data_IF_094108182641
#
_entry.id   IF_094108182641
#
_cell.length_a   1.000
_cell.length_b   1.000
_cell.length_c   1.000
_cell.angle_alpha   90.00
_cell.angle_beta   90.00
_cell.angle_gamma   90.00
#
_symmetry.space_group_name_H-M   'P 1'
#
loop_
_entity.id
_entity.type
_entity.pdbx_description
1 polymer ?
#
# COMPACT_ATOMS: atom_id res chain seq x y z
N UNK A 1 -14.88 -61.75 5.10
CA UNK A 1 -14.18 -61.30 6.10
C UNK A 1 -13.73 -60.12 5.64
N UNK A 2 -13.30 -60.04 4.18
CA UNK A 2 -12.23 -59.11 3.31
C UNK A 2 -12.73 -57.68 3.12
N UNK A 3 -14.40 -57.87 3.71
CA UNK A 3 -15.04 -55.89 3.11
C UNK A 3 -14.45 -55.17 4.22
N UNK A 4 -14.67 -55.57 5.39
CA UNK A 4 -13.82 -54.69 6.80
C UNK A 4 -12.71 -53.96 6.75
N UNK A 5 -11.79 -54.68 5.92
CA UNK A 5 -10.52 -54.21 5.59
C UNK A 5 -10.46 -53.04 4.79
N UNK A 6 -10.71 -53.38 3.55
CA UNK A 6 -10.95 -52.28 2.78
C UNK A 6 -12.11 -51.16 3.01
N UNK A 7 -12.97 -51.38 4.09
CA UNK A 7 -13.95 -50.08 4.43
C UNK A 7 -12.71 -49.20 5.17
N UNK A 8 -11.89 -49.52 6.21
CA UNK A 8 -11.09 -49.34 7.50
C UNK A 8 -10.33 -48.43 6.38
N UNK A 9 -9.68 -49.03 5.25
CA UNK A 9 -8.99 -48.08 4.74
C UNK A 9 -9.01 -46.68 3.69
N UNK A 10 -10.12 -47.22 3.21
CA UNK A 10 -11.09 -45.88 2.40
C UNK A 10 -11.17 -44.65 3.89
N UNK A 11 -12.12 -45.43 4.60
CA UNK A 11 -12.08 -43.79 6.03
C UNK A 11 -10.65 -43.45 6.49
N UNK A 12 -9.71 -44.22 6.77
CA UNK A 12 -8.44 -43.23 6.61
C UNK A 12 -7.88 -42.48 5.64
N UNK A 13 -8.54 -42.94 4.48
CA UNK A 13 -7.81 -41.45 3.25
C UNK A 13 -8.67 -40.60 3.08
N UNK A 14 -9.94 -40.66 3.52
CA UNK A 14 -11.29 -40.00 3.31
C UNK A 14 -10.85 -38.85 4.79
N UNK A 15 -10.33 -39.20 5.78
CA UNK A 15 -10.03 -38.63 6.85
C UNK A 15 -8.39 -37.52 6.48
N UNK A 16 -7.92 -38.15 5.77
CA UNK A 16 -6.55 -37.43 5.28
C UNK A 16 -7.11 -36.42 4.32
N UNK A 17 -7.67 -36.91 3.46
CA UNK A 17 -8.46 -35.72 2.58
C UNK A 17 -8.78 -34.65 2.83
N UNK A 18 -10.36 -34.58 4.13
CA UNK A 18 -10.80 -33.84 4.88
C UNK A 18 -9.76 -32.87 5.62
N UNK A 19 -8.37 -33.42 6.17
CA UNK A 19 -7.60 -32.60 6.82
C UNK A 19 -6.93 -31.94 5.57
N UNK A 20 -6.47 -32.20 4.70
CA UNK A 20 -5.78 -31.30 3.55
C UNK A 20 -6.53 -30.46 3.22
N UNK A 21 -7.75 -31.11 2.75
CA UNK A 21 -8.99 -29.64 2.59
C UNK A 21 -9.21 -28.67 3.27
N UNK A 22 -8.92 -28.80 4.50
CA UNK A 22 -8.75 -27.90 5.91
C UNK A 22 -7.80 -27.01 5.52
N UNK A 23 -6.50 -27.42 5.37
CA UNK A 23 -5.58 -27.03 5.66
C UNK A 23 -5.53 -25.96 4.27
N UNK A 24 -6.43 -26.55 3.29
CA UNK A 24 -5.92 -25.64 2.04
C UNK A 24 -6.84 -24.91 1.76
N UNK A 25 -8.13 -24.74 2.44
CA UNK A 25 -9.12 -23.55 2.69
C UNK A 25 -8.30 -22.80 3.81
N UNK A 26 -7.56 -22.75 4.97
CA UNK A 26 -7.29 -21.99 5.62
C UNK A 26 -5.95 -21.39 5.03
N UNK A 27 -5.03 -21.60 4.31
CA UNK A 27 -4.09 -21.02 3.15
C UNK A 27 -4.58 -20.36 2.14
N UNK A 28 -6.23 -20.53 1.16
CA UNK A 28 -6.83 -20.06 0.87
C UNK A 28 -7.86 -18.37 1.11
N UNK A 29 -7.90 -18.73 2.60
CA UNK A 29 -8.13 -17.14 3.86
C UNK A 29 -7.06 -16.66 3.71
N UNK A 30 -5.86 -16.92 4.10
CA UNK A 30 -4.65 -16.18 3.91
C UNK A 30 -3.79 -15.55 3.11
N UNK A 31 -4.00 -16.12 1.81
CA UNK A 31 -3.79 -15.80 0.46
C UNK A 31 -4.71 -14.90 0.24
N UNK A 32 -5.92 -14.99 0.45
CA UNK A 32 -6.70 -13.78 -0.47
C UNK A 32 -7.20 -12.07 0.86
N UNK A 33 -6.55 -12.35 1.95
CA UNK A 33 -6.40 -11.48 3.02
C UNK A 33 -5.01 -10.94 2.11
N UNK A 34 -4.01 -11.27 2.05
CA UNK A 34 -3.04 -10.79 1.86
C UNK A 34 -2.62 -9.91 0.30
N UNK A 35 -3.70 -10.58 -0.72
CA UNK A 35 -4.00 -10.16 -2.56
C UNK A 35 -5.19 -9.06 -2.23
N UNK A 36 -5.94 -8.89 -0.77
CA UNK A 36 -7.07 -7.92 -0.49
C UNK A 36 -6.29 -7.04 -0.33
N UNK A 37 -5.30 -6.68 0.69
CA UNK A 37 -4.62 -5.71 1.33
C UNK A 37 -3.47 -4.92 0.05
N UNK A 38 -2.76 -6.19 -0.77
CA UNK A 38 -2.08 -5.53 -1.85
C UNK A 38 -2.75 -4.67 -2.82
N UNK A 39 -4.32 -5.21 -3.06
CA UNK A 39 -5.02 -4.55 -4.30
C UNK A 39 -5.32 -3.05 -3.53
N UNK A 40 -5.60 -3.28 -2.33
CA UNK A 40 -5.93 -1.77 -1.66
C UNK A 40 -4.57 -0.83 -2.10
N UNK A 41 -3.54 -1.72 -1.37
CA UNK A 41 -2.09 -0.72 -1.56
C UNK A 41 -1.65 0.01 -3.05
N UNK A 42 -1.82 -1.26 -4.03
CA UNK A 42 -1.89 -0.84 -5.70
C UNK A 42 -2.98 0.37 -6.06
N UNK A 43 -4.06 -0.08 -5.53
CA UNK A 43 -5.06 1.32 -5.84
C UNK A 43 -5.15 2.46 -5.48
N UNK A 44 -4.80 2.74 -3.98
CA UNK A 44 -4.02 4.11 -3.55
C UNK A 44 -2.93 4.55 -4.38
N UNK A 45 -1.94 3.69 -4.76
CA UNK A 45 -0.77 4.32 -5.29
C UNK A 45 -1.05 4.41 -6.93
N UNK A 46 -2.15 4.27 -7.30
CA UNK A 46 -2.65 4.28 -8.76
C UNK A 46 -2.90 5.91 -8.82
N UNK A 47 -3.99 6.19 -7.66
CA UNK A 47 -4.61 7.62 -7.56
C UNK A 47 -3.82 8.61 -6.87
N UNK A 48 -2.60 8.18 -5.92
CA UNK A 48 -1.37 9.34 -5.80
C UNK A 48 -1.02 9.54 -7.09
N UNK A 49 -0.23 8.38 -8.00
CA UNK A 49 0.34 9.17 -9.28
C UNK A 49 -0.78 9.97 -10.12
N UNK A 50 -2.35 9.38 -10.34
CA UNK A 50 -3.07 10.14 -11.13
C UNK A 50 -2.99 11.47 -10.28
N UNK A 51 -3.08 11.79 -8.93
CA UNK A 51 -3.48 13.10 -8.42
C UNK A 51 -2.16 13.76 -8.61
N UNK A 52 -0.72 12.90 -8.39
CA UNK A 52 0.40 13.62 -8.65
C UNK A 52 0.26 14.78 -10.18
N UNK A 53 0.03 13.75 -11.07
CA UNK A 53 -0.24 14.42 -12.49
C UNK A 53 -1.34 15.93 -12.69
N UNK A 54 -2.24 15.96 -12.01
CA UNK A 54 -2.86 16.92 -12.04
C UNK A 54 -2.47 18.69 -11.52
N UNK A 55 -0.56 18.00 -10.66
CA UNK A 55 0.39 19.50 -10.60
C UNK A 55 1.31 19.07 -11.32
N UNK A 56 1.08 18.74 -12.68
CA UNK A 56 2.38 17.88 -13.51
C UNK A 56 3.45 16.93 -12.96
N UNK A 57 3.38 16.75 -12.02
CA UNK A 57 4.41 16.38 -11.03
C UNK A 57 4.60 14.34 -11.69
N UNK A 58 5.66 14.25 -11.81
CA UNK A 58 5.96 12.33 -11.84
C UNK A 58 6.44 11.65 -10.21
N UNK A 59 6.73 10.54 -10.25
CA UNK A 59 6.64 9.94 -9.22
C UNK A 59 8.37 10.32 -8.77
N UNK A 60 9.43 10.36 -9.29
CA UNK A 60 11.02 10.77 -9.75
C UNK A 60 10.54 12.29 -9.16
N UNK A 61 10.02 12.96 -9.27
CA UNK A 61 9.92 14.46 -8.70
C UNK A 61 9.51 14.64 -7.03
N UNK A 62 9.15 13.71 -6.56
CA UNK A 62 8.80 13.84 -5.54
C UNK A 62 9.49 12.87 -4.17
N UNK A 63 10.61 13.01 -4.58
CA UNK A 63 12.16 12.36 -4.08
C UNK A 63 12.57 13.07 -2.73
N UNK A 64 12.66 14.74 -2.83
CA UNK A 64 12.92 15.93 -2.00
C UNK A 64 12.20 17.01 -2.38
N UNK A 65 11.63 17.70 -1.42
CA UNK A 65 10.74 18.99 -1.20
C UNK A 65 11.28 19.81 -2.62
N UNK A 66 12.54 20.01 -2.80
CA UNK A 66 13.29 20.98 -3.99
C UNK A 66 12.73 20.21 -5.46
N UNK A 67 12.99 18.69 -5.28
CA UNK A 67 12.72 18.61 -6.59
C UNK A 67 10.97 18.71 -6.95
N UNK A 68 10.21 18.71 -5.83
CA UNK A 68 9.04 18.99 -6.56
C UNK A 68 9.05 20.24 -6.62
N UNK A 69 9.41 21.28 -6.07
CA UNK A 69 9.55 22.98 -6.18
C UNK A 69 10.02 23.30 -8.05
N UNK A 70 10.92 22.27 -8.28
CA UNK A 70 11.48 22.21 -9.17
C UNK A 70 10.54 22.36 -10.54
N UNK A 71 10.09 20.93 -10.24
CA UNK A 71 8.68 20.04 -11.30
C UNK A 71 7.72 20.94 -11.53
N UNK A 72 7.41 22.22 -10.52
CA UNK A 72 5.92 22.89 -10.94
C UNK A 72 6.38 24.26 -10.88
N UNK A 73 7.73 24.84 -10.73
CA UNK A 73 8.67 25.88 -11.31
C UNK A 73 8.43 26.99 -10.11
N UNK A 74 8.32 26.73 -8.82
CA UNK A 74 8.51 27.16 -7.46
C UNK A 74 9.68 27.12 -7.34
N UNK A 75 10.42 28.99 -6.92
CA UNK A 75 11.22 29.22 -6.61
C UNK A 75 11.58 28.77 -4.86
N UNK A 76 12.45 27.69 -4.92
CA UNK A 76 12.55 27.22 -3.16
C UNK A 76 13.99 27.17 -3.51
N UNK A 77 14.80 28.26 -2.19
CA UNK A 77 15.93 27.82 -1.74
C UNK A 77 15.78 26.80 -1.21
N UNK A 78 17.20 25.45 -0.85
CA UNK A 78 17.28 24.95 -0.28
C UNK A 78 16.66 24.29 1.13
N UNK A 79 16.77 24.97 2.30
CA UNK A 79 16.53 24.98 3.23
C UNK A 79 15.04 25.25 3.57
N UNK A 80 14.09 25.95 2.32
CA UNK A 80 12.70 26.15 2.68
C UNK A 80 11.51 25.57 1.71
N UNK A 81 12.54 24.47 0.88
CA UNK A 81 11.20 24.09 -0.16
C UNK A 81 10.02 23.44 0.29
N UNK A 82 10.36 22.75 1.53
CA UNK A 82 9.04 22.09 2.44
C UNK A 82 8.00 23.36 2.84
N UNK A 83 8.67 24.58 3.12
CA UNK A 83 7.57 25.54 3.89
C UNK A 83 7.00 26.28 2.52
N UNK A 84 7.71 26.17 1.20
CA UNK A 84 7.18 26.27 -0.07
C UNK A 84 5.95 25.64 -0.60
N UNK A 85 6.53 24.84 -0.37
CA UNK A 85 5.10 23.48 -1.01
C UNK A 85 3.47 23.79 -0.21
N UNK A 86 4.44 23.67 1.15
CA UNK A 86 2.97 23.89 2.67
C UNK A 86 2.14 25.60 1.83
N UNK A 87 2.69 26.27 1.54
CA UNK A 87 2.48 27.73 1.31
C UNK A 87 1.36 28.05 -0.22
N UNK A 88 2.34 27.22 -0.89
CA UNK A 88 1.27 27.16 -2.61
C UNK A 88 0.61 26.44 -2.27
N UNK A 89 0.50 25.20 -2.23
CA UNK A 89 -0.60 24.43 -2.26
C UNK A 89 -0.65 23.16 -0.65
N UNK A 90 -1.74 23.54 -0.12
CA UNK A 90 -1.22 22.75 1.82
C UNK A 90 -2.13 21.27 0.93
N UNK A 91 -3.05 21.08 -0.34
CA UNK A 91 -3.45 19.72 -0.21
C UNK A 91 -2.45 19.34 -0.59
N UNK A 92 -1.95 19.50 -1.66
CA UNK A 92 -0.61 19.10 -2.36
C UNK A 92 0.56 18.85 -0.97
N UNK A 93 0.94 19.66 -0.24
CA UNK A 93 1.35 19.14 0.96
C UNK A 93 1.04 18.11 1.77
N UNK A 94 -0.22 18.25 1.90
CA UNK A 94 -0.96 17.03 2.65
C UNK A 94 -0.02 15.36 1.99
N UNK A 95 -0.87 16.01 0.73
CA UNK A 95 -0.63 14.21 -0.02
C UNK A 95 0.47 13.56 -0.11
N UNK A 96 1.62 14.23 -0.27
CA UNK A 96 3.31 14.46 -0.21
C UNK A 96 3.54 13.80 1.19
N UNK A 97 2.97 14.02 2.04
CA UNK A 97 3.32 13.47 3.54
C UNK A 97 2.62 12.34 3.47
N UNK A 98 1.56 11.86 2.78
CA UNK A 98 0.84 10.33 3.19
C UNK A 98 1.44 9.53 2.23
N UNK A 99 1.91 10.29 1.29
CA UNK A 99 2.07 9.51 -0.07
C UNK A 99 3.87 8.98 -0.24
N UNK A 100 4.66 9.92 -0.10
CA UNK A 100 5.79 10.13 -0.45
C UNK A 100 7.06 10.38 0.29
N UNK A 101 6.85 11.48 1.14
CA UNK A 101 7.51 11.87 2.75
C UNK A 101 7.12 11.16 3.71
N UNK A 102 7.90 11.13 4.80
CA UNK A 102 7.43 11.05 6.22
C UNK A 102 6.17 11.51 6.53
N UNK A 103 5.12 10.72 7.43
CA UNK A 103 3.97 10.78 7.81
C UNK A 103 3.75 12.50 8.71
N UNK A 104 4.90 12.29 9.45
CA UNK A 104 4.87 13.52 10.61
C UNK A 104 5.24 14.80 10.02
N UNK A 105 4.87 15.69 9.95
CA UNK A 105 5.37 17.11 9.54
C UNK A 105 5.75 18.26 11.15
N UNK A 106 6.77 18.10 10.65
CA UNK A 106 7.25 18.91 12.11
C UNK A 106 7.10 20.80 11.65
N UNK A 107 6.22 20.73 10.34
CA UNK A 107 5.69 22.03 10.54
C UNK A 107 4.45 22.77 10.76
N UNK A 108 3.75 21.56 10.77
CA UNK A 108 2.36 21.56 11.21
C UNK A 108 2.20 20.92 12.98
N UNK A 109 3.58 19.95 13.21
CA UNK A 109 2.84 19.39 14.46
C UNK A 109 1.99 18.22 14.73
N UNK A 110 1.63 17.43 13.13
CA UNK A 110 0.58 16.36 12.91
C UNK A 110 1.58 15.35 12.50
N UNK A 111 1.05 14.50 12.28
CA UNK A 111 1.18 13.02 11.39
C UNK A 111 -0.06 12.51 10.78
N UNK A 112 0.24 12.99 9.07
CA UNK A 112 -1.01 12.51 8.21
C UNK A 112 -0.66 11.30 8.27
N UNK A 113 -1.13 10.73 8.72
CA UNK A 113 -1.14 9.01 8.82
C UNK A 113 -3.25 8.43 8.11
N UNK A 114 -3.05 7.82 7.37
CA UNK A 114 -4.50 7.43 6.72
C UNK A 114 -4.99 6.59 7.65
#
# INVERSE_FOLDING_TARGET
MAEATNTKGLAGRIAALERRLVELEAKLVEVQAEYSDTSHELAETRSFVRRLADWGLKPADTSTWIGVCNAVGWTATTANAHRAVRRENTVLHVLLHRCAFDPYCSLDGVSYID
#
